data_IF_171550311030
#
_entry.id   IF_171550311030
#
_cell.length_a   1.000
_cell.length_b   1.000
_cell.length_c   1.000
_cell.angle_alpha   90.00
_cell.angle_beta   90.00
_cell.angle_gamma   90.00
#
_symmetry.space_group_name_H-M   'P 1'
#
loop_
_entity.id
_entity.type
_entity.pdbx_description
1 polymer ?
#
# COMPACT_ATOMS: atom_id res chain seq x y z
N UNK A 1 23.15 -17.15 -22.23
CA UNK A 1 24.50 -16.14 -22.68
C UNK A 1 25.69 -17.43 -22.70
N UNK A 2 26.00 -18.45 -22.19
CA UNK A 2 27.14 -19.39 -22.84
C UNK A 2 26.93 -19.87 -24.40
N UNK A 3 25.59 -20.27 -24.54
CA UNK A 3 25.21 -20.81 -26.12
C UNK A 3 26.08 -19.14 -27.13
N UNK A 4 25.84 -17.99 -26.94
CA UNK A 4 26.18 -17.09 -28.05
C UNK A 4 27.57 -17.21 -27.92
N UNK A 5 28.17 -17.01 -26.83
CA UNK A 5 29.53 -16.92 -26.55
C UNK A 5 30.25 -18.15 -26.74
N UNK A 6 29.77 -19.30 -26.70
CA UNK A 6 30.47 -20.98 -27.31
C UNK A 6 30.20 -20.15 -29.15
N UNK A 7 29.31 -19.61 -29.76
CA UNK A 7 28.95 -19.79 -31.12
C UNK A 7 30.51 -18.80 -31.68
N UNK A 8 30.45 -17.52 -31.08
CA UNK A 8 31.32 -16.66 -31.30
C UNK A 8 32.80 -17.25 -31.09
N UNK A 9 33.20 -18.30 -30.09
CA UNK A 9 34.45 -18.92 -30.02
C UNK A 9 35.16 -19.18 -31.19
N UNK A 10 33.82 -19.83 -32.02
CA UNK A 10 33.84 -20.56 -33.47
C UNK A 10 34.06 -19.94 -34.16
N UNK A 11 33.52 -18.62 -34.53
CA UNK A 11 33.86 -17.82 -35.98
C UNK A 11 34.80 -16.69 -35.20
N UNK A 12 35.58 -16.29 -34.41
CA UNK A 12 36.40 -15.97 -33.89
C UNK A 12 37.61 -16.16 -32.95
N UNK A 13 38.71 -16.96 -33.23
CA UNK A 13 39.78 -17.18 -32.42
C UNK A 13 40.08 -16.13 -31.17
N UNK A 14 39.61 -16.18 -30.31
CA UNK A 14 40.16 -15.19 -28.98
C UNK A 14 41.10 -15.99 -28.41
N UNK A 15 42.60 -15.64 -28.73
CA UNK A 15 43.35 -16.33 -27.94
C UNK A 15 43.12 -15.75 -25.99
N UNK A 16 42.90 -14.37 -26.59
CA UNK A 16 42.35 -13.99 -25.08
C UNK A 16 41.17 -12.60 -24.99
N UNK A 17 40.15 -12.85 -24.43
CA UNK A 17 39.16 -11.65 -24.24
C UNK A 17 39.66 -10.60 -23.52
N UNK A 18 39.29 -9.58 -24.33
CA UNK A 18 40.24 -8.09 -23.67
C UNK A 18 39.58 -7.63 -22.13
N UNK A 19 40.22 -7.67 -21.16
CA UNK A 19 38.97 -7.33 -19.82
C UNK A 19 38.34 -5.89 -20.01
N UNK A 20 38.16 -5.60 -20.87
CA UNK A 20 37.06 -3.98 -21.65
C UNK A 20 36.16 -4.95 -21.94
N UNK A 21 35.98 -5.83 -22.21
CA UNK A 21 35.05 -6.49 -23.39
C UNK A 21 33.37 -6.83 -22.17
N UNK A 22 33.78 -6.85 -21.20
CA UNK A 22 33.32 -7.06 -20.18
C UNK A 22 33.04 -5.91 -19.65
N UNK A 23 31.33 -5.09 -19.66
CA UNK A 23 31.13 -4.03 -18.83
C UNK A 23 30.96 -4.01 -17.28
N UNK A 24 31.65 -3.25 -16.81
CA UNK A 24 32.01 -3.62 -15.54
C UNK A 24 30.34 -3.17 -15.12
N UNK A 25 29.67 -3.67 -14.60
CA UNK A 25 27.98 -3.52 -13.90
C UNK A 25 28.11 -2.58 -13.27
N UNK A 26 27.46 -1.24 -13.04
CA UNK A 26 27.43 -0.22 -11.76
C UNK A 26 26.90 -0.28 -10.87
N UNK A 27 27.31 0.10 -9.38
CA UNK A 27 27.12 -0.55 -8.55
C UNK A 27 25.40 -0.04 -8.48
N UNK A 28 25.09 -0.92 -7.22
CA UNK A 28 23.10 -0.45 -7.49
C UNK A 28 23.16 0.87 -6.35
N UNK A 29 22.48 2.15 -6.84
CA UNK A 29 22.64 3.24 -5.90
C UNK A 29 21.93 2.67 -4.48
N UNK A 30 21.95 3.83 -3.78
CA UNK A 30 21.67 3.84 -2.31
C UNK A 30 20.24 4.23 -2.62
N UNK A 31 19.98 5.44 -3.29
CA UNK A 31 18.72 6.19 -3.78
C UNK A 31 17.98 5.62 -4.86
N UNK A 32 16.60 4.47 -4.59
CA UNK A 32 16.00 4.54 -5.87
C UNK A 32 15.69 5.69 -6.78
N UNK A 33 16.00 6.87 -6.21
CA UNK A 33 15.77 7.61 -7.74
C UNK A 33 16.95 8.01 -8.30
N UNK A 34 18.18 7.70 -7.88
CA UNK A 34 19.42 7.65 -9.26
C UNK A 34 19.49 6.13 -10.42
N UNK A 35 18.21 5.34 -9.94
CA UNK A 35 18.19 4.44 -10.99
C UNK A 35 18.26 4.94 -12.25
N UNK A 36 18.27 4.17 -13.43
CA UNK A 36 18.09 4.47 -14.88
C UNK A 36 16.63 4.94 -14.50
N UNK A 37 15.87 5.51 -16.22
CA UNK A 37 14.88 6.22 -16.22
C UNK A 37 13.66 5.58 -16.30
N UNK A 38 14.10 4.22 -16.93
CA UNK A 38 13.02 3.18 -16.38
C UNK A 38 12.75 2.58 -15.36
N UNK A 39 13.67 1.99 -14.50
CA UNK A 39 13.69 1.82 -13.34
C UNK A 39 13.24 2.45 -11.87
N UNK A 40 13.65 3.77 -12.41
CA UNK A 40 13.27 4.82 -11.37
C UNK A 40 11.14 5.01 -11.36
N UNK A 41 11.07 4.69 -12.59
CA UNK A 41 9.20 4.61 -12.37
C UNK A 41 9.29 3.28 -11.37
N UNK A 42 9.51 2.26 -11.50
CA UNK A 42 9.11 0.94 -10.61
C UNK A 42 10.04 1.42 -9.13
N UNK A 43 10.69 2.17 -8.70
CA UNK A 43 11.33 2.11 -6.97
C UNK A 43 10.86 3.74 -6.97
N UNK A 44 10.90 3.74 -5.64
CA UNK A 44 10.55 2.79 -4.44
C UNK A 44 8.97 1.92 -4.77
N UNK A 45 9.19 0.95 -4.52
CA UNK A 45 7.90 -0.22 -4.40
C UNK A 45 6.73 0.42 -3.25
N UNK A 46 5.85 0.87 -3.43
CA UNK A 46 4.69 1.67 -2.75
C UNK A 46 3.88 0.39 -2.29
N UNK A 47 2.83 -0.08 -3.08
CA UNK A 47 2.07 -1.00 -3.44
C UNK A 47 2.41 -2.44 -3.04
N UNK A 48 1.72 -3.26 -2.13
CA UNK A 48 1.38 -5.01 -2.24
C UNK A 48 1.63 -5.25 -3.24
N UNK A 49 0.68 -4.73 -4.07
CA UNK A 49 0.74 -5.27 -5.41
C UNK A 49 1.90 -5.69 -6.17
N UNK A 50 2.10 -4.43 -6.81
CA UNK A 50 3.55 -4.18 -7.04
C UNK A 50 4.71 -5.32 -6.33
N UNK A 51 4.89 -5.65 -5.26
CA UNK A 51 5.62 -7.00 -4.74
C UNK A 51 5.33 -7.86 -5.70
N UNK A 52 4.16 -8.44 -6.50
CA UNK A 52 3.77 -9.73 -7.17
C UNK A 52 4.89 -9.33 -8.47
N UNK A 53 5.42 -8.16 -8.99
CA UNK A 53 5.96 -7.83 -10.10
C UNK A 53 7.48 -8.09 -9.75
N UNK A 54 7.77 -8.14 -8.52
CA UNK A 54 9.22 -7.56 -7.45
C UNK A 54 10.39 -8.46 -8.48
N UNK A 55 9.80 -9.80 -9.05
CA UNK A 55 11.29 -11.02 -9.46
C UNK A 55 11.05 -10.05 -10.96
N UNK A 56 10.60 -9.52 -11.70
CA UNK A 56 10.45 -8.80 -12.70
C UNK A 56 11.38 -7.89 -12.48
N UNK A 57 11.20 -6.75 -11.99
CA UNK A 57 11.94 -5.66 -11.54
C UNK A 57 13.40 -5.99 -11.00
N UNK A 58 13.60 -7.36 -10.08
CA UNK A 58 14.69 -7.65 -9.87
C UNK A 58 15.62 -8.04 -11.26
N UNK A 59 15.14 -8.82 -11.61
CA UNK A 59 15.70 -9.07 -13.02
C UNK A 59 15.79 -7.83 -13.98
N UNK A 60 15.38 -7.09 -14.04
CA UNK A 60 15.82 -5.55 -14.82
C UNK A 60 16.98 -5.28 -13.86
N UNK A 61 16.69 -4.81 -13.24
CA UNK A 61 18.35 -4.48 -12.24
C UNK A 61 19.42 -5.06 -12.19
N UNK A 62 18.93 -6.97 -12.22
CA UNK A 62 20.25 -7.12 -12.40
C UNK A 62 21.22 -7.07 -14.00
N UNK A 63 20.36 -6.44 -14.65
CA UNK A 63 20.87 -6.32 -16.28
C UNK A 63 21.85 -5.21 -16.03
N UNK A 64 21.43 -3.88 -15.23
CA UNK A 64 21.65 -2.94 -15.34
C UNK A 64 23.34 -2.71 -14.33
N UNK A 65 22.62 -3.18 -13.28
CA UNK A 65 23.82 -2.93 -11.82
C UNK A 65 24.15 -4.46 -11.37
N UNK A 66 25.01 -4.34 -10.67
CA UNK A 66 25.68 -5.13 -9.82
C UNK A 66 25.18 -5.33 -8.60
N UNK A 67 24.06 -6.30 -8.37
CA UNK A 67 23.34 -6.39 -7.39
C UNK A 67 24.10 -7.44 -5.99
N UNK A 68 24.20 -7.16 -4.69
CA UNK A 68 24.00 -7.96 -3.78
C UNK A 68 23.07 -8.23 -3.78
N UNK A 69 23.43 -9.60 -2.63
CA UNK A 69 22.28 -10.89 -2.60
C UNK A 69 21.01 -10.25 -1.84
N UNK A 70 20.74 -8.56 -1.40
CA UNK A 70 19.91 -8.07 -0.41
C UNK A 70 19.81 -6.59 -0.93
N UNK A 71 18.67 -6.58 -1.28
CA UNK A 71 18.18 -5.36 -1.55
C UNK A 71 18.12 -3.82 -0.65
N UNK A 72 18.21 -2.59 -1.07
CA UNK A 72 18.44 -1.60 0.54
C UNK A 72 16.84 -1.47 0.81
N UNK A 73 16.67 -1.35 1.91
CA UNK A 73 14.99 -0.86 2.39
C UNK A 73 14.96 0.69 1.69
N UNK A 74 15.51 1.30 1.35
CA UNK A 74 14.98 2.78 0.72
C UNK A 74 14.34 1.98 -0.88
N UNK A 75 14.33 0.71 -1.14
CA UNK A 75 13.66 0.51 -2.01
C UNK A 75 12.26 -0.05 -2.04
N UNK A 76 12.11 0.07 -0.63
CA UNK A 76 10.84 -0.74 -0.37
C UNK A 76 10.49 0.61 0.56
N UNK A 77 9.12 1.27 0.13
CA UNK A 77 8.00 2.24 0.85
C UNK A 77 6.75 1.96 0.31
N UNK A 78 6.57 0.73 1.13
CA UNK A 78 5.47 -0.04 1.30
C UNK A 78 4.98 0.46 2.68
N UNK A 79 3.65 1.25 2.21
CA UNK A 79 2.21 1.67 3.07
C UNK A 79 2.15 0.96 3.98
N UNK A 80 2.26 0.85 5.41
CA UNK A 80 1.75 0.11 6.54
C UNK A 80 0.17 -0.58 6.31
N UNK A 81 0.23 -1.95 6.99
CA UNK A 81 -0.64 -2.76 6.65
C UNK A 81 -1.79 -2.29 7.65
N UNK A 82 -2.84 -2.51 6.52
CA UNK A 82 -4.34 -1.85 6.88
C UNK A 82 -4.41 -2.48 7.51
N UNK A 83 -5.45 -2.85 8.73
CA UNK A 83 -5.73 -3.16 9.59
C UNK A 83 -7.41 -4.04 9.37
N UNK A 84 -7.28 -5.47 9.38
CA UNK A 84 -8.56 -6.19 9.03
C UNK A 84 -9.71 -5.60 9.80
N UNK A 85 -10.65 -4.82 9.65
CA UNK A 85 -12.11 -4.72 9.58
C UNK A 85 -12.39 -6.28 10.23
N UNK A 86 -12.54 -7.04 11.27
CA UNK A 86 -12.97 -8.46 11.88
C UNK A 86 -13.88 -7.84 13.05
N UNK A 87 -14.95 -8.54 12.16
CA UNK A 87 -16.11 -8.63 13.02
C UNK A 87 -15.59 -9.03 14.60
N UNK A 88 -14.44 -8.90 15.45
CA UNK A 88 -13.95 -9.46 16.07
C UNK A 88 -14.25 -8.56 17.50
N UNK A 89 -14.66 -8.72 19.08
CA UNK A 89 -14.95 -8.93 20.38
C UNK A 89 -13.49 -7.28 20.40
N UNK A 90 -12.92 -7.07 19.45
CA UNK A 90 -11.84 -6.18 19.69
C UNK A 90 -12.15 -4.95 19.17
N UNK A 91 -13.68 -4.87 18.22
CA UNK A 91 -14.18 -3.39 17.28
C UNK A 91 -14.65 -3.21 18.82
N UNK A 92 -15.35 -4.15 19.90
CA UNK A 92 -16.27 -3.33 20.72
C UNK A 92 -15.43 -2.55 21.26
N UNK A 93 -14.41 -2.56 21.79
CA UNK A 93 -13.54 -1.03 22.64
C UNK A 93 -13.31 -0.24 21.73
N UNK A 94 -13.35 -0.42 20.40
CA UNK A 94 -12.84 0.63 19.53
C UNK A 94 -14.16 1.33 18.76
N UNK A 95 -15.46 0.89 18.93
CA UNK A 95 -16.92 0.93 18.64
C UNK A 95 -17.41 2.38 19.12
N UNK A 96 -17.00 3.14 20.36
CA UNK A 96 -17.81 4.29 21.02
C UNK A 96 -16.60 5.73 19.48
N UNK A 97 -15.38 5.44 19.28
CA UNK A 97 -14.52 6.00 18.75
C UNK A 97 -15.06 5.93 17.04
N UNK A 98 -15.23 4.59 16.41
CA UNK A 98 -15.87 5.00 15.01
C UNK A 98 -17.23 5.11 14.81
N UNK A 99 -18.19 5.12 15.86
CA UNK A 99 -19.21 5.58 16.33
C UNK A 99 -19.57 6.92 16.51
N UNK A 100 -18.54 8.13 17.12
CA UNK A 100 -18.28 9.11 16.85
C UNK A 100 -17.34 9.87 15.85
N UNK A 101 -16.97 8.97 14.75
CA UNK A 101 -16.48 9.70 13.68
C UNK A 101 -16.97 9.30 12.40
N UNK A 102 -17.77 8.36 12.11
CA UNK A 102 -18.27 7.68 11.60
C UNK A 102 -19.86 7.93 11.08
N UNK A 103 -19.95 8.41 11.85
CA UNK A 103 -21.66 8.79 11.86
C UNK A 103 -21.95 9.33 10.70
N UNK A 104 -23.21 8.60 9.82
CA UNK A 104 -24.02 8.95 8.47
C UNK A 104 -25.47 9.68 8.51
N UNK A 105 -25.11 10.71 8.36
CA UNK A 105 -26.00 11.58 8.14
C UNK A 105 -27.69 11.07 6.95
N UNK A 106 -28.18 10.37 7.07
CA UNK A 106 -29.43 9.69 6.25
C UNK A 106 -29.95 10.67 5.58
N UNK A 107 -29.68 12.23 5.46
CA UNK A 107 -29.96 13.01 4.75
C UNK A 107 -29.28 13.47 3.58
N UNK A 108 -27.68 13.41 3.39
CA UNK A 108 -27.21 13.38 2.52
C UNK A 108 -26.73 11.80 2.01
N UNK A 109 -27.08 11.31 0.56
CA UNK A 109 -26.53 10.61 -0.31
C UNK A 109 -25.31 10.46 0.24
N UNK A 110 -24.04 11.09 -0.01
CA UNK A 110 -22.84 11.02 -0.36
C UNK A 110 -21.81 11.01 1.17
N UNK A 111 -23.13 11.47 2.22
CA UNK A 111 -22.55 11.10 3.49
C UNK A 111 -22.38 9.92 4.05
N UNK A 112 -22.88 8.17 3.42
CA UNK A 112 -22.21 7.08 3.25
C UNK A 112 -20.89 6.71 2.62
N UNK A 113 -21.18 7.06 1.16
CA UNK A 113 -19.53 6.83 0.54
C UNK A 113 -18.81 7.70 1.01
N UNK A 114 -18.93 8.92 1.59
CA UNK A 114 -17.48 9.26 1.80
C UNK A 114 -17.02 9.01 3.47
N UNK A 115 -18.18 8.11 4.45
CA UNK A 115 -17.77 7.46 5.67
C UNK A 115 -16.97 5.84 5.14
N UNK A 116 -17.50 5.67 4.35
CA UNK A 116 -17.19 4.18 3.55
C UNK A 116 -15.44 4.34 2.59
N UNK A 117 -14.84 5.78 2.23
CA UNK A 117 -14.04 5.68 1.83
C UNK A 117 -13.04 6.20 2.56
N UNK A 118 -13.03 7.35 3.63
CA UNK A 118 -12.39 7.00 5.45
C UNK A 118 -12.05 5.84 5.90
N UNK A 119 -13.29 4.74 5.79
CA UNK A 119 -12.97 3.31 6.24
C UNK A 119 -12.22 2.94 5.44
N UNK A 120 -11.84 2.75 4.16
CA UNK A 120 -11.35 2.26 3.39
C UNK A 120 -9.52 2.85 3.14
N UNK A 121 -9.48 4.13 3.85
CA UNK A 121 -8.02 4.61 4.15
C UNK A 121 -7.57 3.64 4.92
N UNK A 122 -8.00 3.75 6.08
CA UNK A 122 -7.53 2.73 7.39
C UNK A 122 -7.83 1.45 7.65
N UNK A 123 -9.06 0.87 7.16
CA UNK A 123 -9.05 -0.53 6.92
C UNK A 123 -9.35 -1.12 5.48
N UNK A 124 -8.79 -2.41 6.14
CA UNK A 124 -9.07 -3.81 4.89
C UNK A 124 -10.27 -4.19 5.34
N UNK A 125 -11.51 -4.16 4.41
CA UNK A 125 -12.92 -5.19 4.14
C UNK A 125 -13.07 -5.30 3.21
N UNK A 126 -13.63 -6.06 2.92
CA UNK A 126 -14.70 -6.60 1.51
C UNK A 126 -16.33 -6.68 1.43
N UNK A 127 -16.56 -6.66 3.46
CA UNK A 127 -17.82 -6.09 3.50
C UNK A 127 -18.25 -5.14 4.93
N UNK A 128 -18.87 -4.41 4.78
CA UNK A 128 -19.17 -3.32 6.34
C UNK A 128 -20.12 -4.20 7.11
N UNK A 129 -19.97 -4.84 8.36
CA UNK A 129 -20.70 -5.31 9.04
C UNK A 129 -21.89 -4.47 9.30
N UNK A 130 -23.16 -5.11 9.58
CA UNK A 130 -24.36 -4.12 9.35
C UNK A 130 -24.31 -2.75 10.88
N UNK A 131 -23.55 -3.15 11.89
CA UNK A 131 -23.44 -2.34 12.90
C UNK A 131 -22.30 -1.65 13.19
N UNK A 132 -21.87 -1.10 11.73
CA UNK A 132 -20.61 -0.18 11.81
C UNK A 132 -21.08 1.02 11.31
N UNK A 133 -21.76 1.95 10.94
CA UNK A 133 -23.08 2.93 10.45
C UNK A 133 -23.90 2.63 11.02
N UNK A 134 -23.78 3.78 12.41
CA UNK A 134 -25.44 4.15 13.07
C UNK A 134 -25.75 5.25 11.79
N UNK A 135 -26.99 5.24 11.65
CA UNK A 135 -27.90 6.50 11.32
C UNK A 135 -28.09 7.52 11.88
N UNK A 136 -27.87 8.67 12.07
CA UNK A 136 -28.62 9.06 13.23
C UNK A 136 -29.76 9.44 12.97
N UNK A 137 -30.38 9.41 13.89
CA UNK A 137 -32.29 9.44 14.08
C UNK A 137 -32.39 11.03 13.68
N UNK A 138 -33.21 11.24 13.01
CA UNK A 138 -34.00 12.42 12.22
C UNK A 138 -34.74 12.96 13.42
N UNK A 139 -34.25 14.10 13.97
CA UNK A 139 -34.78 15.06 14.93
C UNK A 139 -36.18 15.07 14.58
N UNK A 140 -37.29 15.13 15.33
CA UNK A 140 -38.40 14.84 15.59
C UNK A 140 -38.96 16.90 15.08
N UNK A 141 -39.49 16.74 14.13
CA UNK A 141 -40.37 18.30 13.77
C UNK A 141 -40.97 18.82 14.71
N UNK A 142 -41.16 18.39 15.84
CA UNK A 142 -42.09 18.62 17.21
C UNK A 142 -41.07 18.90 18.07
N UNK A 143 -40.88 20.02 18.66
CA UNK A 143 -40.07 20.51 19.98
C UNK A 143 -40.65 19.78 21.12
N UNK A 144 -41.73 19.40 21.31
CA UNK A 144 -42.42 18.68 22.59
C UNK A 144 -42.26 17.07 22.72
N UNK A 145 -41.74 16.29 21.33
CA UNK A 145 -41.22 15.40 21.76
C UNK A 145 -39.60 14.86 21.97
N UNK A 146 -38.68 16.16 22.10
CA UNK A 146 -37.35 15.77 22.43
C UNK A 146 -37.35 15.84 23.61
N UNK A 147 -36.78 14.11 24.13
CA UNK A 147 -36.89 14.23 25.88
C UNK A 147 -35.26 14.49 26.04
N UNK A 148 -35.25 15.95 26.28
CA UNK A 148 -34.00 16.25 27.38
C UNK A 148 -33.78 15.34 28.54
N UNK A 149 -32.65 14.22 28.26
CA UNK A 149 -32.47 13.99 30.03
C UNK A 149 -31.55 15.10 30.25
N UNK A 150 -32.03 15.99 31.69
CA UNK A 150 -31.76 16.55 32.08
C UNK A 150 -31.18 15.71 33.50
N UNK A 151 -29.87 15.39 33.46
CA UNK A 151 -29.31 14.44 34.53
C UNK A 151 -28.65 15.64 35.57
N UNK A 152 -29.24 16.58 35.96
CA UNK A 152 -28.82 17.31 37.23
C UNK A 152 -28.28 16.37 38.32
N UNK A 153 -27.58 16.89 39.21
CA UNK A 153 -26.66 16.35 40.41
C UNK A 153 -27.89 16.36 41.37
N UNK A 154 -28.33 15.65 41.77
CA UNK A 154 -29.21 16.24 43.14
C UNK A 154 -27.90 16.44 44.22
N UNK A 155 -28.23 17.36 45.45
CA UNK A 155 -27.19 17.82 46.33
C UNK A 155 -26.85 17.04 47.40
#
# INVERSE_FOLDING_TARGET
>A
MRAKVVSLYKVYRFDNLPSTFFTKCLPLPADPQDLNETLRYYFPIKEPKALRQFLLYWSELKRYYGLKEKLLAAYFQLSPEKLYLTNSKHLSRTRPFHQAHFSVDSVKEDSINTAIDHLRKLYNFKYLPNDFIKLKPRLPKEPAKIKTSNNSPTP
#
